data_IF_441755311102
#
_entry.id   IF_441755311102
#
_cell.length_a   1.000
_cell.length_b   1.000
_cell.length_c   1.000
_cell.angle_alpha   90.00
_cell.angle_beta   90.00
_cell.angle_gamma   90.00
#
_symmetry.space_group_name_H-M   'P 1'
#
loop_
_entity.id
_entity.type
_entity.pdbx_description
1 polymer ?
#
# COMPACT_ATOMS: atom_id res chain seq x y z
N UNK A 1 23.73 22.96 -4.70
CA UNK A 1 22.53 22.54 -5.85
C UNK A 1 21.79 21.18 -5.48
N UNK A 2 20.96 21.69 -4.37
CA UNK A 2 20.10 20.93 -4.00
C UNK A 2 18.57 20.62 -5.06
N UNK A 3 19.06 19.05 -6.18
CA UNK A 3 18.06 18.90 -6.70
C UNK A 3 16.74 18.62 -5.86
N UNK A 4 15.59 19.30 -6.29
CA UNK A 4 14.30 19.28 -5.53
C UNK A 4 13.36 17.74 -6.12
N UNK A 5 13.49 16.70 -4.93
CA UNK A 5 13.11 16.19 -5.00
C UNK A 5 11.79 16.03 -5.96
N UNK A 6 11.67 15.64 -6.89
CA UNK A 6 9.89 15.78 -7.63
C UNK A 6 9.38 14.84 -7.07
N UNK A 7 7.95 15.43 -6.37
CA UNK A 7 7.29 14.81 -5.99
C UNK A 7 6.26 13.72 -6.55
N UNK A 8 7.02 12.67 -6.82
CA UNK A 8 6.70 11.39 -7.86
C UNK A 8 5.41 11.01 -7.26
N UNK A 9 4.35 11.27 -8.05
CA UNK A 9 2.91 10.94 -7.73
C UNK A 9 3.07 9.66 -6.89
N UNK A 10 2.35 9.63 -6.33
CA UNK A 10 2.82 8.06 -5.81
C UNK A 10 1.45 7.27 -6.31
N UNK A 11 2.01 6.10 -7.29
CA UNK A 11 1.41 5.34 -7.57
C UNK A 11 -0.19 4.93 -7.06
N UNK A 12 -0.92 4.23 -7.78
CA UNK A 12 -2.62 4.37 -6.66
C UNK A 12 -1.75 2.71 -5.76
N UNK A 13 -1.14 1.95 -6.17
CA UNK A 13 -0.89 1.10 -5.35
C UNK A 13 0.15 1.53 -4.14
N UNK A 14 0.81 2.38 -4.52
CA UNK A 14 1.57 2.49 -2.81
C UNK A 14 0.34 3.83 -2.30
N UNK A 15 -0.84 4.23 -2.83
CA UNK A 15 -1.37 4.72 -1.96
C UNK A 15 -2.51 3.83 -1.27
N UNK A 16 -2.49 2.83 -1.71
CA UNK A 16 -3.38 1.31 -1.52
C UNK A 16 -2.67 1.46 -0.05
N UNK A 17 -1.67 0.75 -0.03
CA UNK A 17 -0.19 -0.04 0.45
C UNK A 17 0.00 0.81 1.66
N UNK A 18 0.04 2.60 1.71
CA UNK A 18 -0.16 3.27 2.80
C UNK A 18 -1.36 3.31 3.65
N UNK A 19 -2.58 3.03 2.95
CA UNK A 19 -3.97 3.04 3.55
C UNK A 19 -4.47 1.99 4.37
N UNK A 20 -4.02 0.59 4.06
CA UNK A 20 -4.62 -0.11 4.11
C UNK A 20 -3.42 -0.91 5.41
N UNK A 21 -1.79 -0.82 5.11
CA UNK A 21 -0.99 -1.41 6.00
C UNK A 21 -1.25 -1.11 7.38
N UNK A 22 -2.01 0.79 7.88
CA UNK A 22 -2.25 0.68 9.31
C UNK A 22 -3.60 0.06 9.66
N UNK A 23 -4.52 -0.21 8.86
CA UNK A 23 -5.73 -1.09 9.10
C UNK A 23 -5.26 -2.68 9.40
N UNK A 24 -4.45 -3.26 8.58
CA UNK A 24 -3.83 -4.37 9.02
C UNK A 24 -3.45 -4.60 10.43
N UNK A 25 -2.56 -3.32 10.77
CA UNK A 25 -1.90 -3.67 12.10
C UNK A 25 -2.59 -3.01 12.88
N UNK A 26 -3.76 -2.37 12.70
CA UNK A 26 -4.54 -2.38 13.57
C UNK A 26 -5.38 -3.18 14.14
N UNK A 27 -6.63 -3.94 13.04
CA UNK A 27 -6.97 -5.36 13.01
C UNK A 27 -6.16 -6.03 13.48
N UNK A 28 -4.90 -6.65 13.09
CA UNK A 28 -4.37 -7.45 14.00
C UNK A 28 -2.67 -6.65 14.27
N UNK A 29 -2.63 -6.37 15.87
CA UNK A 29 -1.51 -5.73 16.22
C UNK A 29 -0.32 -6.98 16.18
N UNK A 30 -0.59 -8.06 16.48
CA UNK A 30 0.54 -9.54 16.37
C UNK A 30 0.59 -9.65 15.46
N UNK A 31 0.64 -9.29 13.96
CA UNK A 31 0.38 -9.72 12.62
C UNK A 31 2.29 -8.89 12.71
N UNK A 32 3.22 -9.53 11.99
CA UNK A 32 4.80 -8.85 11.42
C UNK A 32 4.00 -8.30 10.46
N UNK A 33 5.26 -7.08 10.26
CA UNK A 33 5.08 -5.91 9.22
C UNK A 33 5.04 -6.74 7.98
N UNK A 34 5.79 -7.89 7.55
CA UNK A 34 5.80 -8.60 6.54
C UNK A 34 4.20 -9.55 6.06
N UNK A 35 4.11 -9.55 6.97
CA UNK A 35 2.64 -10.62 6.90
C UNK A 35 1.77 -9.76 6.70
N UNK A 36 1.31 -8.07 7.36
CA UNK A 36 0.66 -7.19 7.42
C UNK A 36 0.84 -6.85 5.59
N UNK A 37 1.91 -6.34 5.29
CA UNK A 37 2.33 -6.22 3.94
C UNK A 37 1.76 -6.94 2.72
N UNK A 38 1.64 -8.63 3.31
CA UNK A 38 1.64 -9.77 2.19
C UNK A 38 0.21 -9.50 1.73
N UNK A 39 -0.65 -9.40 2.97
CA UNK A 39 -2.19 -9.40 3.27
C UNK A 39 -2.96 -8.48 2.41
N UNK A 40 -1.91 -6.95 2.91
CA UNK A 40 -2.40 -5.80 1.60
C UNK A 40 -1.87 -5.95 0.57
N UNK A 41 -0.84 -6.31 -0.27
CA UNK A 41 -0.70 -6.64 -1.55
C UNK A 41 -1.40 -8.00 -2.40
N UNK A 42 -1.99 -8.82 -1.23
CA UNK A 42 -2.82 -9.44 -1.88
C UNK A 42 -4.32 -8.79 -2.17
N UNK A 43 -5.23 -7.52 -1.13
CA UNK A 43 -5.99 -7.21 -1.29
C UNK A 43 -5.74 -6.23 -2.32
N UNK A 44 -4.64 -5.84 -2.67
CA UNK A 44 -4.62 -4.61 -3.55
C UNK A 44 -4.80 -5.37 -4.62
N UNK A 45 -4.24 -6.71 -5.13
CA UNK A 45 -4.17 -7.74 -6.29
C UNK A 45 -5.60 -7.92 -7.07
N UNK A 46 -6.57 -8.17 -5.58
CA UNK A 46 -8.17 -7.99 -5.57
C UNK A 46 -8.70 -6.57 -6.22
N UNK A 47 -8.27 -5.55 -5.29
CA UNK A 47 -8.83 -4.20 -5.66
C UNK A 47 -9.07 -3.87 -7.21
N UNK A 48 -10.46 -3.14 -7.37
CA UNK A 48 -10.73 -2.53 -8.44
C UNK A 48 -10.18 -0.86 -8.34
N UNK A 49 -9.05 -0.62 -7.19
CA UNK A 49 -8.34 -0.03 -7.65
C UNK A 49 -7.12 0.46 -8.44
N UNK A 50 -7.05 -1.09 -8.45
CA UNK A 50 -5.56 -1.45 -9.48
C UNK A 50 -6.00 -1.56 -11.21
N UNK A 51 -5.38 -0.27 -11.48
CA UNK A 51 -5.83 0.00 -12.97
C UNK A 51 -5.32 -1.15 -13.76
N UNK A 52 -4.55 -2.52 -13.05
CA UNK A 52 -4.65 -3.94 -14.13
C UNK A 52 -5.52 -4.88 -13.89
N UNK A 53 -6.99 -4.68 -13.20
CA UNK A 53 -8.17 -5.56 -12.95
C UNK A 53 -9.55 -4.06 -14.26
N UNK A 54 -9.25 -2.94 -14.55
CA UNK A 54 -10.31 -2.72 -15.50
C UNK A 54 -9.87 -2.92 -16.73
#
# INVERSE_FOLDING_TARGET
KAKRSSRKKVGPYNKFMKSELPKVKEELPGLSHKEAFAMVAKRWKDSPENPKNQ
#
